data_IF_192167879533
#
_entry.id   IF_192167879533
#
_cell.length_a   1.000
_cell.length_b   1.000
_cell.length_c   1.000
_cell.angle_alpha   90.00
_cell.angle_beta   90.00
_cell.angle_gamma   90.00
#
_symmetry.space_group_name_H-M   'P 1'
#
loop_
_entity.id
_entity.type
_entity.pdbx_description
1 polymer ?
#
# COMPACT_ATOMS: atom_id res chain seq x y z
N UNK A 1 41.20 54.26 54.01
CA UNK A 1 41.30 53.04 54.62
C UNK A 1 40.71 52.28 55.01
N UNK A 2 40.35 50.90 54.30
CA UNK A 2 40.53 49.48 54.28
C UNK A 2 39.69 48.93 55.94
N UNK A 3 38.69 48.22 54.95
CA UNK A 3 38.60 46.35 55.97
C UNK A 3 37.20 46.05 55.50
N UNK A 4 36.88 45.65 54.45
CA UNK A 4 36.41 43.90 54.35
C UNK A 4 35.78 43.58 55.13
N UNK A 5 34.28 43.61 54.87
CA UNK A 5 33.73 42.01 54.82
C UNK A 5 32.56 41.73 54.14
N UNK A 6 32.70 40.64 53.02
CA UNK A 6 31.93 40.08 51.88
C UNK A 6 31.04 39.62 52.90
N UNK A 7 29.87 39.17 52.21
CA UNK A 7 28.73 38.91 51.91
C UNK A 7 28.21 38.66 50.55
N UNK A 8 28.06 37.42 49.63
CA UNK A 8 27.76 37.26 48.57
C UNK A 8 26.28 36.59 48.77
N UNK A 9 25.11 37.00 48.38
CA UNK A 9 23.96 36.49 47.76
C UNK A 9 23.55 37.00 46.06
N UNK A 10 24.72 35.88 45.70
CA UNK A 10 24.14 35.56 43.71
C UNK A 10 22.20 35.24 44.20
N UNK A 11 21.46 36.01 43.85
CA UNK A 11 20.02 34.76 43.38
C UNK A 11 20.32 35.03 42.07
N UNK A 12 20.41 33.84 41.30
CA UNK A 12 20.76 32.90 40.00
C UNK A 12 19.46 33.30 39.19
N UNK A 13 19.72 34.31 38.03
CA UNK A 13 18.76 34.13 36.76
C UNK A 13 18.84 32.42 36.73
N UNK A 14 17.70 31.79 37.01
CA UNK A 14 17.63 30.53 36.04
C UNK A 14 17.00 30.49 34.85
N UNK A 15 17.97 30.84 33.78
CA UNK A 15 17.82 30.05 32.13
C UNK A 15 17.71 28.91 32.55
N UNK A 16 16.61 28.10 31.54
CA UNK A 16 17.06 26.49 30.94
C UNK A 16 15.29 26.47 30.61
N UNK A 17 15.16 27.00 29.13
CA UNK A 17 14.16 25.58 28.85
C UNK A 17 14.91 24.39 28.44
N UNK A 18 14.46 23.47 28.98
CA UNK A 18 14.70 21.95 28.58
C UNK A 18 13.87 21.57 27.48
N UNK A 19 14.34 22.11 26.50
CA UNK A 19 14.92 21.32 25.27
C UNK A 19 15.44 20.22 25.28
N UNK A 20 14.74 18.87 26.05
CA UNK A 20 15.46 17.94 26.35
C UNK A 20 15.18 17.11 24.78
N UNK A 21 16.04 17.61 24.05
CA UNK A 21 16.87 16.51 22.73
C UNK A 21 17.56 15.46 23.47
N UNK A 22 17.53 14.18 23.90
CA UNK A 22 17.78 12.70 24.19
C UNK A 22 18.43 12.79 22.91
N UNK A 23 19.53 13.24 22.51
CA UNK A 23 20.86 12.87 21.76
C UNK A 23 21.58 11.78 22.77
N UNK A 24 20.45 10.30 23.32
CA UNK A 24 21.20 9.68 24.16
C UNK A 24 22.65 9.10 23.16
N UNK A 25 23.71 9.55 23.60
CA UNK A 25 24.82 8.75 23.35
C UNK A 25 24.53 7.84 24.64
N UNK A 26 24.97 6.51 23.66
CA UNK A 26 24.28 4.53 23.91
C UNK A 26 25.33 4.94 24.93
N UNK A 27 25.54 5.04 25.97
CA UNK A 27 26.09 4.83 27.19
C UNK A 27 25.54 2.87 26.97
N UNK A 28 26.17 2.05 26.75
CA UNK A 28 26.01 0.61 26.80
C UNK A 28 25.40 0.14 28.10
N UNK A 29 24.27 0.14 28.34
CA UNK A 29 23.60 -0.32 29.40
C UNK A 29 23.76 -1.79 29.56
N UNK A 30 23.77 -1.97 30.79
CA UNK A 30 24.18 -3.60 31.14
C UNK A 30 22.56 -4.43 30.85
N UNK A 31 22.30 -4.37 29.32
CA UNK A 31 20.90 -4.16 29.11
C UNK A 31 20.97 -5.45 28.83
N UNK A 32 19.72 -6.07 28.78
CA UNK A 32 18.80 -7.73 28.28
C UNK A 32 19.54 -7.79 27.18
N UNK A 33 20.81 -8.79 27.14
CA UNK A 33 20.91 -9.52 25.95
C UNK A 33 19.92 -9.91 24.80
N UNK A 34 19.03 -10.23 25.37
CA UNK A 34 17.75 -10.79 25.01
C UNK A 34 16.57 -9.79 24.27
N UNK A 35 17.12 -8.52 24.20
CA UNK A 35 16.02 -7.21 23.39
C UNK A 35 16.23 -7.30 22.30
N UNK A 36 14.84 -7.05 21.38
CA UNK A 36 14.78 -7.08 20.29
C UNK A 36 14.24 -5.90 19.77
N UNK A 37 14.63 -4.74 19.59
CA UNK A 37 13.74 -3.52 18.77
C UNK A 37 13.62 -3.50 16.82
N UNK A 38 12.59 -3.71 16.86
CA UNK A 38 12.28 -3.30 15.16
C UNK A 38 11.18 -2.17 14.85
N UNK A 39 11.91 -1.15 14.21
CA UNK A 39 11.40 -0.39 13.48
C UNK A 39 11.00 -0.47 12.78
N UNK A 40 9.79 0.19 12.03
CA UNK A 40 9.17 0.08 10.57
C UNK A 40 8.90 0.98 10.32
N UNK A 41 9.52 1.33 8.66
CA UNK A 41 9.26 2.44 7.69
C UNK A 41 8.99 1.99 6.64
N UNK A 42 8.09 2.57 6.09
CA UNK A 42 7.13 2.72 4.71
C UNK A 42 8.01 2.70 3.42
N UNK A 43 8.31 2.30 2.38
CA UNK A 43 9.20 2.78 0.97
C UNK A 43 8.06 3.49 0.07
N UNK A 44 8.28 4.97 0.28
CA UNK A 44 7.61 5.68 -0.15
C UNK A 44 7.23 5.76 -1.86
N UNK A 45 8.64 5.12 -1.76
CA UNK A 45 9.03 5.29 -3.99
C UNK A 45 9.86 6.52 -3.94
N UNK A 46 10.28 7.72 -3.04
CA UNK A 46 11.31 8.47 -3.43
C UNK A 46 11.93 8.46 -2.19
N UNK A 47 13.29 9.11 -2.56
CA UNK A 47 14.23 8.76 -1.53
C UNK A 47 14.37 9.67 -0.02
N UNK A 48 13.13 10.41 0.27
CA UNK A 48 13.21 11.47 1.10
C UNK A 48 12.15 11.59 2.26
N UNK A 49 11.04 10.71 2.21
CA UNK A 49 10.10 11.04 3.15
C UNK A 49 10.11 9.35 3.96
N UNK A 50 10.25 9.75 5.82
CA UNK A 50 10.26 8.86 6.20
C UNK A 50 9.16 8.07 7.23
N UNK A 51 8.17 9.04 6.64
CA UNK A 51 6.92 9.49 7.61
C UNK A 51 5.37 8.85 7.38
N UNK A 52 5.19 7.35 7.99
CA UNK A 52 4.43 6.66 7.63
C UNK A 52 2.82 7.66 7.17
N UNK A 53 2.42 6.76 5.48
CA UNK A 53 1.53 7.48 4.52
C UNK A 53 0.21 7.98 5.91
N UNK A 54 -0.15 8.93 5.33
CA UNK A 54 -1.39 9.51 6.07
C UNK A 54 -2.72 8.90 5.75
N UNK A 55 -3.17 8.53 7.34
CA UNK A 55 -4.13 7.48 6.93
C UNK A 55 -5.43 8.19 6.32
N UNK A 56 -6.53 7.17 5.61
CA UNK A 56 -7.50 7.95 4.93
C UNK A 56 -8.16 8.35 6.34
N UNK A 57 -9.56 9.38 5.86
CA UNK A 57 -10.76 9.87 6.92
C UNK A 57 -11.21 8.58 7.44
N UNK A 58 -11.25 8.31 8.85
CA UNK A 58 -11.93 7.28 9.57
C UNK A 58 -11.25 6.05 9.69
N UNK A 59 -9.75 5.84 8.85
CA UNK A 59 -8.86 4.63 9.19
C UNK A 59 -7.80 5.08 10.05
N UNK A 60 -7.29 4.27 10.56
CA UNK A 60 -5.93 3.74 11.34
C UNK A 60 -4.58 2.94 10.10
N UNK A 61 -2.96 3.39 10.46
CA UNK A 61 -2.78 2.56 9.78
C UNK A 61 -2.56 1.70 11.07
N UNK A 62 -2.57 0.51 10.92
CA UNK A 62 -2.09 -1.08 11.74
C UNK A 62 -0.73 -1.95 10.97
N UNK A 63 0.09 -1.80 11.52
CA UNK A 63 1.41 -2.70 12.02
C UNK A 63 1.08 -3.88 12.60
N UNK A 64 1.43 -5.12 11.60
CA UNK A 64 1.56 -6.37 12.41
C UNK A 64 2.97 -6.89 12.16
N UNK A 65 3.86 -7.90 12.96
CA UNK A 65 4.76 -8.13 13.13
C UNK A 65 4.91 -9.88 13.73
N UNK A 66 5.18 -10.09 13.30
CA UNK A 66 5.88 -12.01 13.08
C UNK A 66 6.70 -12.27 13.37
N UNK A 67 7.56 -12.96 14.97
CA UNK A 67 8.51 -13.14 14.24
C UNK A 67 8.63 -15.10 14.65
N UNK A 68 9.05 -15.98 13.20
CA UNK A 68 9.09 -16.92 13.36
C UNK A 68 10.46 -17.90 13.72
N UNK A 69 10.39 -18.74 14.49
CA UNK A 69 11.99 -19.37 13.96
C UNK A 69 12.30 -19.89 12.46
N UNK A 70 13.43 -20.11 12.54
CA UNK A 70 14.37 -20.06 11.43
C UNK A 70 13.35 -21.18 9.78
N UNK A 71 12.96 -22.33 10.60
CA UNK A 71 12.23 -23.55 9.87
C UNK A 71 10.83 -23.13 9.87
N UNK A 72 10.25 -21.93 10.40
CA UNK A 72 8.82 -21.15 9.77
C UNK A 72 7.92 -22.14 10.76
N UNK A 73 8.44 -23.46 11.83
CA UNK A 73 7.28 -24.19 12.56
C UNK A 73 6.98 -23.88 13.38
N UNK A 74 7.28 -22.34 14.93
CA UNK A 74 6.70 -22.18 15.45
C UNK A 74 6.51 -20.40 15.76
N UNK A 75 5.39 -20.04 16.02
CA UNK A 75 5.58 -18.62 15.90
C UNK A 75 6.01 -18.15 17.58
N UNK A 76 7.18 -17.52 17.48
CA UNK A 76 7.61 -16.72 18.95
C UNK A 76 7.40 -15.46 18.87
N UNK A 77 7.03 -14.95 18.43
CA UNK A 77 6.54 -13.50 18.46
C UNK A 77 5.23 -12.91 17.71
N UNK A 78 4.12 -12.08 18.28
CA UNK A 78 3.32 -11.32 17.27
C UNK A 78 2.61 -10.26 18.19
N UNK A 79 2.60 -9.01 17.39
CA UNK A 79 1.88 -7.82 18.01
C UNK A 79 1.49 -6.76 16.82
N UNK A 80 0.11 -6.57 17.25
CA UNK A 80 -0.05 -5.11 16.90
C UNK A 80 -0.34 -4.28 17.27
N UNK A 81 -0.07 -3.15 16.09
CA UNK A 81 0.08 -1.66 16.60
C UNK A 81 -0.45 -0.81 15.69
N UNK A 82 -1.29 0.55 16.34
CA UNK A 82 -1.46 1.42 15.25
C UNK A 82 -0.79 2.62 14.96
N UNK A 83 -0.72 3.04 14.04
CA UNK A 83 0.48 4.32 13.94
C UNK A 83 -0.21 5.49 14.44
N UNK A 84 0.45 6.07 14.91
CA UNK A 84 0.19 7.85 15.80
C UNK A 84 0.67 8.60 14.41
N UNK A 85 0.39 9.94 14.09
CA UNK A 85 0.35 10.75 13.45
C UNK A 85 2.37 11.37 13.38
N UNK A 86 3.04 10.93 14.82
CA UNK A 86 3.94 11.49 14.56
C UNK A 86 5.37 10.43 15.36
N UNK A 87 4.58 8.99 15.23
CA UNK A 87 6.40 8.24 16.09
C UNK A 87 6.08 7.20 15.04
N UNK A 88 7.43 6.35 14.43
CA UNK A 88 7.70 5.49 14.08
C UNK A 88 7.50 4.19 15.09
N UNK A 89 6.81 3.21 14.19
CA UNK A 89 6.33 2.04 14.65
C UNK A 89 7.28 1.24 14.90
N UNK A 90 7.49 1.32 16.23
CA UNK A 90 8.66 0.12 17.11
C UNK A 90 8.09 -1.06 18.01
N UNK A 91 8.80 -1.55 17.39
CA UNK A 91 8.17 -3.47 18.58
C UNK A 91 9.13 -4.03 19.31
N UNK A 92 9.08 -3.85 20.40
CA UNK A 92 10.24 -4.61 21.45
C UNK A 92 9.84 -5.69 21.71
N UNK A 93 10.79 -6.69 21.91
CA UNK A 93 10.56 -8.33 22.54
C UNK A 93 11.75 -8.64 22.84
N UNK A 94 11.54 -10.47 23.22
CA UNK A 94 12.55 -10.50 23.48
C UNK A 94 12.71 -11.84 22.91
N UNK A 95 13.96 -12.23 22.74
CA UNK A 95 14.50 -13.58 21.88
C UNK A 95 15.38 -14.47 22.80
N UNK A 96 14.83 -15.30 23.57
CA UNK A 96 15.73 -15.94 24.25
C UNK A 96 17.56 -16.29 23.65
N UNK A 97 17.30 -16.80 22.68
CA UNK A 97 18.89 -17.77 21.80
C UNK A 97 19.14 -16.70 21.21
N UNK A 98 20.27 -16.96 20.87
CA UNK A 98 20.92 -16.31 19.54
C UNK A 98 20.69 -17.23 18.35
N UNK A 99 20.43 -16.51 17.08
CA UNK A 99 20.44 -17.82 15.69
C UNK A 99 19.71 -16.60 14.96
N UNK A 100 19.34 -17.23 13.70
CA UNK A 100 18.71 -16.63 12.54
C UNK A 100 17.05 -16.72 13.49
N UNK A 101 15.96 -16.14 12.75
CA UNK A 101 14.75 -15.77 12.93
C UNK A 101 13.95 -15.35 11.51
N UNK A 102 13.03 -15.63 10.96
CA UNK A 102 12.47 -15.20 10.01
C UNK A 102 11.40 -13.98 10.75
N UNK A 103 11.49 -12.60 10.01
CA UNK A 103 10.53 -12.04 10.50
C UNK A 103 9.38 -11.25 9.38
N UNK A 104 8.23 -11.44 9.39
CA UNK A 104 6.89 -10.88 8.30
C UNK A 104 6.72 -9.65 9.26
N UNK A 105 6.50 -8.70 8.48
CA UNK A 105 5.80 -7.33 9.06
C UNK A 105 4.36 -6.84 7.70
N UNK A 106 3.52 -6.78 7.92
CA UNK A 106 2.31 -6.28 7.28
C UNK A 106 1.54 -5.28 7.83
N UNK A 107 1.29 -4.02 6.72
CA UNK A 107 0.96 -3.13 7.30
C UNK A 107 -0.65 -2.97 6.47
N UNK A 108 -1.02 -1.80 6.92
CA UNK A 108 -2.88 -2.00 6.01
C UNK A 108 -3.53 -1.12 6.87
N UNK A 109 -4.56 -0.51 6.10
CA UNK A 109 -5.84 0.43 6.92
C UNK A 109 -6.65 -0.68 7.30
N UNK A 110 -7.21 -0.32 8.96
CA UNK A 110 -8.46 -1.27 9.10
C UNK A 110 -9.20 0.73 9.47
N UNK A 111 -10.39 0.23 10.21
CA UNK A 111 -11.47 1.14 10.64
C UNK A 111 -10.78 1.83 11.79
N UNK A 112 -10.99 3.12 11.88
CA UNK A 112 -10.14 3.66 12.88
C UNK A 112 -10.58 3.37 14.57
N UNK A 113 -11.82 2.65 14.49
CA UNK A 113 -12.55 1.99 15.52
C UNK A 113 -13.11 0.80 15.45
N UNK A 114 -11.56 -0.21 15.31
CA UNK A 114 -11.98 -1.37 15.19
C UNK A 114 -11.70 -2.05 16.38
N UNK A 115 -12.52 -2.86 16.26
CA UNK A 115 -12.69 -4.05 17.32
C UNK A 115 -11.78 -4.48 17.77
N UNK A 116 -10.69 -4.72 19.14
CA UNK A 116 -9.56 -5.87 19.75
C UNK A 116 -10.12 -6.66 20.41
N UNK A 117 -9.67 -7.80 20.00
CA UNK A 117 -9.79 -9.38 20.58
C UNK A 117 -8.67 -9.48 21.00
N UNK A 118 -8.57 -10.55 21.95
CA UNK A 118 -7.22 -11.27 22.60
C UNK A 118 -7.27 -12.92 22.00
N UNK A 119 -6.12 -13.06 21.95
CA UNK A 119 -5.67 -14.26 21.44
C UNK A 119 -4.81 -14.85 21.54
N UNK A 120 -5.28 -16.49 22.27
CA UNK A 120 -4.24 -16.71 23.63
C UNK A 120 -3.31 -17.43 22.78
N UNK A 121 -3.55 -18.57 21.75
CA UNK A 121 -2.66 -19.24 21.03
C UNK A 121 -2.67 -18.87 19.69
N UNK A 122 -1.41 -19.35 18.90
CA UNK A 122 0.17 -20.12 19.60
C UNK A 122 0.87 -19.13 20.28
N UNK A 123 0.69 -18.18 20.42
CA UNK A 123 1.30 -16.86 21.25
C UNK A 123 0.05 -15.84 21.58
N UNK A 124 -0.15 -15.15 23.02
CA UNK A 124 -0.44 -14.28 23.58
C UNK A 124 -0.63 -12.69 22.21
N UNK A 125 -1.62 -12.87 22.17
CA UNK A 125 -1.75 -11.38 21.53
C UNK A 125 -3.18 -10.75 21.27
N UNK A 126 -2.78 -9.55 21.28
CA UNK A 126 -4.28 -8.87 20.89
C UNK A 126 -4.47 -8.62 19.08
N UNK A 127 -5.77 -8.83 18.84
CA UNK A 127 -5.99 -8.65 17.25
C UNK A 127 -7.16 -7.87 16.85
N UNK A 128 -6.60 -6.75 15.82
CA UNK A 128 -8.13 -5.34 15.51
C UNK A 128 -8.86 -6.23 14.56
N UNK A 129 -9.96 -6.16 14.64
CA UNK A 129 -10.92 -6.84 13.15
C UNK A 129 -10.52 -6.26 12.05
N UNK A 130 -10.14 -7.48 11.50
CA UNK A 130 -9.18 -6.93 9.60
C UNK A 130 -10.58 -6.51 8.58
N UNK A 131 -10.00 -5.83 8.05
CA UNK A 131 -11.05 -4.97 7.22
C UNK A 131 -11.00 -5.35 5.71
N UNK A 132 -10.00 -5.32 5.15
CA UNK A 132 -9.66 -5.86 3.56
C UNK A 132 -9.14 -6.81 3.34
N UNK A 133 -7.93 -7.74 4.36
CA UNK A 133 -7.69 -8.71 4.51
C UNK A 133 -7.47 -9.44 5.74
N UNK A 134 -7.30 -10.43 5.13
CA UNK A 134 -7.06 -11.30 6.51
C UNK A 134 -5.88 -11.91 7.23
N UNK A 135 -5.63 -11.55 7.95
CA UNK A 135 -4.10 -11.32 8.69
C UNK A 135 -3.98 -12.38 9.42
N UNK A 136 -4.80 -13.16 10.07
CA UNK A 136 -5.33 -14.24 11.45
C UNK A 136 -5.39 -15.48 10.64
N UNK A 137 -5.06 -16.23 9.52
CA UNK A 137 -5.05 -17.28 9.30
C UNK A 137 -4.39 -18.08 9.46
N UNK A 138 -4.20 -19.52 9.12
CA UNK A 138 -3.41 -20.81 9.83
C UNK A 138 -2.09 -20.81 9.50
N UNK A 139 -1.57 -20.08 8.54
CA UNK A 139 -0.76 -19.31 8.28
C UNK A 139 -0.25 -18.16 8.59
N UNK A 140 -0.35 -17.57 9.63
CA UNK A 140 -0.20 -16.13 9.64
C UNK A 140 0.23 -15.29 9.11
N UNK A 141 1.09 -14.33 9.02
CA UNK A 141 1.86 -13.40 8.15
C UNK A 141 2.15 -13.64 6.70
N UNK A 142 2.39 -15.65 6.88
CA UNK A 142 3.26 -16.17 5.46
C UNK A 142 1.86 -16.07 4.59
N UNK A 143 0.89 -15.62 4.76
CA UNK A 143 0.25 -15.36 3.25
C UNK A 143 -1.30 -14.64 4.25
N UNK A 144 -1.00 -13.93 3.12
CA UNK A 144 -2.77 -12.38 3.37
C UNK A 144 -3.75 -12.86 2.14
N UNK A 145 -5.19 -12.88 2.62
CA UNK A 145 -5.98 -13.15 1.71
C UNK A 145 -7.00 -12.06 1.57
N UNK A 146 -7.23 -12.09 0.57
CA UNK A 146 -8.79 -10.55 0.78
C UNK A 146 -9.99 -10.97 0.78
N UNK A 147 -10.22 -10.30 1.90
CA UNK A 147 -11.75 -10.57 2.18
C UNK A 147 -13.01 -9.73 1.68
N UNK A 148 -13.62 -11.05 0.46
CA UNK A 148 -14.54 -10.54 -0.60
C UNK A 148 -15.31 -9.68 -0.46
N UNK A 149 -16.20 -9.58 0.89
CA UNK A 149 -17.21 -9.11 0.96
C UNK A 149 -17.01 -7.66 1.28
N UNK A 150 -15.40 -7.19 1.73
CA UNK A 150 -14.85 -6.17 2.01
C UNK A 150 -14.19 -5.14 0.65
N UNK A 151 -14.05 -6.05 -0.47
CA UNK A 151 -13.29 -5.25 -1.38
C UNK A 151 -13.95 -4.18 -1.87
N UNK A 152 -13.06 -3.27 -2.10
CA UNK A 152 -13.70 -2.07 -2.95
C UNK A 152 -12.98 -1.54 -3.94
N UNK A 153 -13.02 -1.09 -4.95
CA UNK A 153 -12.48 0.00 -5.94
C UNK A 153 -12.34 0.98 -5.37
N UNK A 154 -11.46 1.88 -5.80
CA UNK A 154 -11.57 3.54 -5.89
C UNK A 154 -11.20 3.80 -3.96
N UNK A 155 -10.59 3.04 -3.85
CA UNK A 155 -10.50 2.83 -2.06
C UNK A 155 -9.25 2.85 -1.63
N UNK A 156 -8.59 4.34 -0.96
CA UNK A 156 -7.10 4.54 -0.93
C UNK A 156 -6.86 3.61 0.39
N UNK A 157 -7.91 2.96 1.37
CA UNK A 157 -7.74 2.42 2.54
C UNK A 157 -7.53 0.93 1.87
N UNK A 158 -6.99 0.64 0.86
CA UNK A 158 -7.11 -0.28 0.22
C UNK A 158 -5.36 -0.67 0.38
N UNK A 159 -5.26 -0.25 0.51
CA UNK A 159 -3.38 0.51 0.01
C UNK A 159 -2.75 -0.82 1.31
N UNK A 160 -1.39 -1.34 0.95
CA UNK A 160 -0.87 -2.02 2.63
C UNK A 160 0.30 -2.02 1.84
N UNK A 161 1.29 -2.60 2.59
CA UNK A 161 2.54 -2.91 2.66
C UNK A 161 3.20 -4.01 3.58
N UNK A 162 4.33 -4.98 3.23
CA UNK A 162 4.93 -5.77 3.47
C UNK A 162 6.50 -5.76 3.45
N UNK A 163 6.96 -6.80 4.54
CA UNK A 163 8.66 -6.83 4.53
C UNK A 163 8.84 -8.27 4.41
N UNK A 164 9.64 -9.28 4.57
CA UNK A 164 10.18 -10.62 4.81
C UNK A 164 11.48 -10.38 4.82
N UNK A 165 12.02 -11.19 6.02
CA UNK A 165 13.46 -10.99 5.63
C UNK A 165 14.01 -12.10 7.02
N UNK A 166 15.32 -12.27 7.04
CA UNK A 166 15.55 -13.07 8.33
C UNK A 166 17.00 -12.03 9.10
N UNK A 167 16.54 -11.89 10.24
CA UNK A 167 17.44 -11.12 11.19
C UNK A 167 18.38 -12.48 11.57
N UNK A 168 19.78 -11.86 11.97
CA UNK A 168 20.63 -12.68 12.88
C UNK A 168 20.73 -12.18 14.70
N UNK A 169 19.91 -12.70 15.21
CA UNK A 169 20.21 -12.22 16.83
C UNK A 169 21.47 -12.93 17.55
N UNK A 170 22.08 -11.67 17.79
CA UNK A 170 23.64 -12.38 18.64
C UNK A 170 23.21 -12.59 19.85
N UNK A 171 24.55 -12.72 21.03
CA UNK A 171 24.00 -12.45 22.59
C UNK A 171 24.68 -11.62 23.04
N UNK A 172 23.66 -10.25 22.53
CA UNK A 172 23.77 -9.03 22.79
C UNK A 172 22.12 -8.47 22.19
N UNK A 173 21.78 -7.58 22.97
CA UNK A 173 20.61 -6.69 22.43
C UNK A 173 20.57 -6.19 20.56
N UNK A 174 19.58 -6.58 19.96
CA UNK A 174 19.66 -6.02 18.70
C UNK A 174 18.63 -5.42 18.04
N UNK A 175 19.06 -4.46 17.22
CA UNK A 175 18.10 -3.23 16.86
C UNK A 175 18.20 -3.38 15.35
N UNK A 176 16.86 -3.10 14.38
CA UNK A 176 16.66 -3.26 12.77
C UNK A 176 15.79 -2.25 12.67
N UNK A 177 16.09 -1.75 11.42
CA UNK A 177 14.98 -0.96 10.55
C UNK A 177 14.43 -1.85 9.68
N UNK A 178 13.01 -2.06 9.36
CA UNK A 178 12.06 -2.66 8.48
C UNK A 178 11.61 -1.67 7.38
N UNK A 179 11.94 -1.97 6.22
CA UNK A 179 11.58 -1.34 5.04
C UNK A 179 10.16 -2.40 5.05
N UNK A 180 8.88 -1.83 4.31
CA UNK A 180 8.04 -2.46 3.83
C UNK A 180 7.44 -1.62 2.53
N UNK A 181 7.65 -2.45 1.90
CA UNK A 181 7.38 -2.56 0.15
C UNK A 181 5.53 -3.01 -0.17
N UNK A 182 4.91 -2.22 -1.23
CA UNK A 182 4.05 -2.65 -1.64
C UNK A 182 3.56 -3.94 -2.09
N UNK A 183 2.78 -4.81 -1.58
CA UNK A 183 2.79 -5.72 -2.29
C UNK A 183 1.71 -5.67 -3.69
N UNK A 184 1.22 -4.61 -3.96
CA UNK A 184 -0.11 -4.46 -5.48
C UNK A 184 1.20 -3.54 -6.52
N UNK A 185 0.10 -3.66 -7.66
CA UNK A 185 0.33 -2.85 -8.87
C UNK A 185 -0.72 -2.16 -8.47
N UNK A 186 -0.63 -1.05 -8.80
CA UNK A 186 -1.87 0.49 -8.63
C UNK A 186 -2.38 0.37 -9.79
N UNK A 187 -3.21 -0.54 -10.80
CA UNK A 187 -4.02 0.08 -11.61
C UNK A 187 -4.73 1.27 -11.88
N UNK A 188 -4.75 2.27 -12.85
CA UNK A 188 -5.02 3.21 -13.03
C UNK A 188 -6.03 3.45 -14.72
N UNK A 189 -7.05 3.32 -14.72
CA UNK A 189 -7.86 3.56 -15.83
C UNK A 189 -8.20 5.33 -15.62
N UNK A 190 -7.85 5.54 -16.93
CA UNK A 190 -8.07 7.28 -16.76
C UNK A 190 -8.64 7.33 -18.52
N UNK A 191 -9.90 8.03 -18.72
CA UNK A 191 -10.55 8.26 -19.99
C UNK A 191 -10.18 9.80 -20.18
N UNK A 192 -9.73 9.92 -21.18
CA UNK A 192 -8.80 11.08 -21.91
C UNK A 192 -10.09 11.97 -22.10
N UNK A 193 -11.21 11.92 -22.45
CA UNK A 193 -12.24 12.82 -22.60
C UNK A 193 -13.06 13.07 -21.51
N UNK A 194 -12.47 13.43 -20.53
CA UNK A 194 -13.26 13.86 -19.40
C UNK A 194 -14.32 14.71 -18.91
N UNK A 195 -14.65 15.46 -19.84
CA UNK A 195 -16.27 16.12 -20.14
C UNK A 195 -17.20 14.77 -20.18
N UNK A 196 -16.79 14.00 -20.95
CA UNK A 196 -17.82 13.04 -20.82
C UNK A 196 -18.02 12.08 -19.37
N UNK A 197 -17.46 12.23 -18.91
CA UNK A 197 -17.48 11.73 -17.37
C UNK A 197 -18.60 12.25 -16.79
N UNK A 198 -19.43 13.63 -16.92
CA UNK A 198 -20.09 14.19 -16.21
C UNK A 198 -21.67 13.83 -16.60
N UNK A 199 -21.42 12.68 -18.02
CA UNK A 199 -22.55 11.94 -18.31
C UNK A 199 -22.96 10.74 -17.74
N UNK A 200 -22.38 10.40 -16.32
CA UNK A 200 -22.10 8.79 -16.22
C UNK A 200 -23.28 9.27 -14.65
N UNK A 201 -24.00 8.44 -14.72
CA UNK A 201 -24.29 8.16 -13.21
C UNK A 201 -24.02 6.71 -12.59
N UNK A 202 -23.94 6.06 -13.25
CA UNK A 202 -23.10 4.83 -12.52
C UNK A 202 -22.48 4.31 -13.11
N UNK A 203 -21.00 3.57 -13.21
CA UNK A 203 -20.34 2.50 -13.67
C UNK A 203 -20.06 1.26 -13.03
N UNK A 204 -20.11 0.22 -14.02
CA UNK A 204 -19.85 -1.49 -13.29
C UNK A 204 -19.12 -1.92 -13.70
N UNK A 205 -18.05 -2.35 -12.56
CA UNK A 205 -16.70 -3.29 -13.25
C UNK A 205 -17.30 -4.43 -13.13
N UNK A 206 -16.58 -5.45 -13.98
CA UNK A 206 -15.87 -6.91 -13.88
C UNK A 206 -14.58 -7.29 -14.22
N UNK A 207 -13.66 -8.40 -13.41
CA UNK A 207 -12.53 -8.34 -14.06
C UNK A 207 -12.06 -9.60 -12.79
N UNK A 208 -11.00 -10.05 -12.73
CA UNK A 208 -10.59 -11.28 -11.68
C UNK A 208 -9.17 -10.65 -10.94
N UNK A 209 -8.93 -11.11 -9.58
CA UNK A 209 -7.54 -10.11 -8.96
C UNK A 209 -7.40 -11.93 -8.46
N UNK A 210 -5.67 -11.74 -7.99
CA UNK A 210 -5.25 -12.93 -7.05
C UNK A 210 -6.10 -12.78 -5.48
N UNK A 211 -6.12 -13.85 -5.45
CA UNK A 211 -7.09 -13.54 -3.90
C UNK A 211 -6.17 -13.63 -2.41
N UNK A 212 -5.16 -13.89 -2.78
CA UNK A 212 -4.11 -14.11 -1.83
C UNK A 212 -3.15 -13.93 -2.50
N UNK A 213 -2.04 -13.40 -1.53
CA UNK A 213 -0.67 -12.57 -1.52
C UNK A 213 0.46 -13.70 -0.17
N UNK A 214 1.45 -14.66 -1.34
CA UNK A 214 2.38 -15.07 -0.17
C UNK A 214 3.29 -14.15 0.06
N UNK A 215 3.36 -13.60 1.81
CA UNK A 215 4.57 -12.58 1.95
C UNK A 215 6.30 -13.25 2.29
N UNK A 216 6.18 -14.89 1.69
CA UNK A 216 7.55 -14.77 2.15
C UNK A 216 8.21 -14.94 1.02
N UNK A 217 7.19 -15.39 -0.05
CA UNK A 217 7.76 -14.97 -1.67
C UNK A 217 7.72 -14.10 -2.84
N UNK A 218 6.77 -12.84 -1.86
CA UNK A 218 6.53 -11.71 -2.17
C UNK A 218 6.05 -11.94 -3.66
N UNK A 219 4.74 -13.43 -3.96
CA UNK A 219 4.54 -13.22 -5.22
C UNK A 219 2.84 -13.45 -4.57
N UNK A 220 1.98 -12.86 -5.23
CA UNK A 220 0.03 -13.62 -5.51
C UNK A 220 0.19 -14.84 -5.49
N UNK A 221 -0.94 -15.26 -5.34
CA UNK A 221 -1.31 -16.66 -5.14
C UNK A 221 -1.82 -17.19 -6.18
N UNK A 222 -1.89 -18.58 -6.78
CA UNK A 222 -2.85 -18.90 -7.76
C UNK A 222 -4.18 -18.80 -7.41
N UNK A 223 -4.98 -18.55 -6.56
CA UNK A 223 -6.22 -18.48 -6.79
C UNK A 223 -6.47 -17.16 -7.32
N UNK A 224 -7.79 -16.99 -8.01
CA UNK A 224 -8.26 -15.74 -8.41
C UNK A 224 -9.87 -15.43 -7.43
N UNK A 225 -10.58 -14.46 -7.27
CA UNK A 225 -11.10 -13.86 -6.92
C UNK A 225 -12.10 -12.67 -7.78
N UNK A 226 -13.22 -13.23 -8.57
CA UNK A 226 -14.53 -12.62 -9.10
C UNK A 226 -14.32 -10.89 -8.24
N UNK A 227 -13.81 -9.78 -8.65
CA UNK A 227 -14.27 -8.64 -8.66
C UNK A 227 -15.71 -8.27 -9.66
N UNK A 228 -16.87 -7.75 -8.49
CA UNK A 228 -18.37 -7.21 -9.13
C UNK A 228 -18.17 -6.08 -8.80
N UNK A 229 -18.24 -4.61 -9.30
CA UNK A 229 -18.23 -3.09 -8.28
C UNK A 229 -19.37 -2.41 -8.88
N UNK A 230 -19.83 -1.77 -8.55
CA UNK A 230 -20.62 -0.74 -8.96
C UNK A 230 -20.16 0.78 -8.06
N UNK A 231 -20.24 1.59 -8.96
CA UNK A 231 -19.49 3.10 -8.42
C UNK A 231 -20.10 3.99 -9.03
N UNK A 232 -20.71 4.89 -8.34
CA UNK A 232 -21.96 6.08 -8.50
C UNK A 232 -21.08 7.41 -8.34
N UNK A 233 -19.57 7.15 -7.57
CA UNK A 233 -18.89 8.46 -7.93
C UNK A 233 -17.14 8.26 -8.51
N UNK A 234 -17.00 9.10 -9.43
CA UNK A 234 -16.54 7.85 -9.93
C UNK A 234 -14.75 8.97 -9.35
N UNK A 235 -13.41 8.12 -9.57
CA UNK A 235 -12.18 8.60 -8.60
C UNK A 235 -12.28 10.41 -9.42
N UNK A 236 -11.56 11.65 -8.31
CA UNK A 236 -11.07 12.09 -9.28
C UNK A 236 -9.25 12.43 -8.80
N UNK A 237 -8.64 12.50 -10.11
CA UNK A 237 -7.02 12.23 -10.37
C UNK A 237 -6.49 12.82 -8.65
N UNK A 238 -5.22 12.34 -8.08
CA UNK A 238 -4.51 13.18 -7.14
C UNK A 238 -3.25 12.79 -7.05
N UNK A 239 -2.07 12.94 -6.21
CA UNK A 239 -1.23 12.59 -6.09
C UNK A 239 -1.08 11.05 -5.52
N UNK A 240 -1.65 10.66 -5.34
CA UNK A 240 -1.98 9.04 -5.16
C UNK A 240 -1.77 7.97 -5.71
N UNK A 241 -2.63 8.75 -7.35
CA UNK A 241 -3.09 7.85 -8.31
C UNK A 241 -3.87 9.16 -9.47
N UNK A 242 -3.90 8.46 -10.41
CA UNK A 242 -4.34 9.21 -12.04
C UNK A 242 -5.31 9.09 -12.50
N UNK A 243 -6.03 8.16 -11.92
CA UNK A 243 -7.36 7.53 -12.65
C UNK A 243 -8.37 8.41 -12.40
N UNK A 244 -9.34 8.42 -13.19
CA UNK A 244 -10.87 9.12 -13.35
C UNK A 244 -11.90 8.21 -13.67
N UNK A 245 -11.21 6.86 -14.07
CA UNK A 245 -12.34 5.95 -14.23
C UNK A 245 -12.49 5.21 -12.58
N UNK A 246 -10.82 4.22 -12.58
CA UNK A 246 -10.78 3.28 -11.94
C UNK A 246 -9.63 2.96 -11.34
N UNK A 247 -9.18 3.27 -10.50
CA UNK A 247 -8.16 2.69 -9.27
C UNK A 247 -8.03 1.53 -8.88
N UNK A 248 -7.14 0.72 -8.40
CA UNK A 248 -7.28 -0.56 -7.56
C UNK A 248 -5.81 -0.72 -7.32
N UNK A 249 -5.81 -1.55 -6.03
CA UNK A 249 -4.31 -2.76 -5.73
C UNK A 249 -4.66 -4.00 -5.73
N UNK A 250 -3.80 -4.44 -7.12
CA UNK A 250 -3.96 -5.93 -7.52
C UNK A 250 -2.52 -6.15 -6.71
N UNK A 251 -3.09 -7.34 -6.33
CA UNK A 251 -1.87 -8.03 -5.52
C UNK A 251 -0.70 -8.36 -7.02
N UNK A 252 0.85 -8.54 -7.02
CA UNK A 252 1.73 -8.30 -7.95
C UNK A 252 2.83 -9.09 -7.86
N UNK A 253 3.48 -9.69 -8.80
CA UNK A 253 4.99 -9.83 -8.54
C UNK A 253 5.67 -8.60 -8.84
N UNK A 254 7.05 -8.73 -8.53
CA UNK A 254 7.60 -7.64 -8.58
C UNK A 254 8.60 -8.11 -10.14
N UNK A 255 8.12 -8.94 -10.76
CA UNK A 255 8.74 -9.21 -12.28
C UNK A 255 7.20 -8.60 -12.63
N UNK A 256 7.45 -8.07 -14.03
CA UNK A 256 5.91 -7.57 -15.40
C UNK A 256 5.41 -9.17 -14.85
N UNK A 257 3.95 -8.95 -14.77
CA UNK A 257 2.92 -10.18 -14.90
C UNK A 257 2.28 -9.41 -15.45
N UNK A 258 1.16 -9.83 -16.84
CA UNK A 258 0.18 -9.48 -17.16
C UNK A 258 -1.34 -9.65 -16.28
N UNK A 259 -2.62 -8.88 -16.35
CA UNK A 259 -3.66 -9.01 -16.05
C UNK A 259 -4.43 -10.09 -16.83
N UNK A 260 -4.60 -11.27 -16.49
CA UNK A 260 -4.93 -12.26 -16.76
C UNK A 260 -6.32 -12.50 -17.67
N UNK A 261 -7.35 -11.68 -17.15
CA UNK A 261 -9.12 -11.87 -16.87
C UNK A 261 -9.00 -9.94 -17.75
N UNK A 262 -10.02 -10.11 -18.79
CA UNK A 262 -10.47 -8.74 -19.12
C UNK A 262 -11.25 -8.11 -18.12
N UNK A 263 -11.21 -7.25 -18.39
CA UNK A 263 -11.90 -5.47 -17.36
C UNK A 263 -13.23 -5.18 -17.98
N UNK A 264 -14.30 -5.79 -18.18
CA UNK A 264 -15.50 -5.13 -18.78
C UNK A 264 -15.98 -3.80 -18.01
N UNK A 265 -16.35 -3.26 -18.48
CA UNK A 265 -16.86 -1.72 -17.80
C UNK A 265 -17.84 -1.18 -18.68
N UNK A 266 -19.00 -1.31 -18.04
CA UNK A 266 -20.30 -1.05 -18.12
C UNK A 266 -20.90 0.47 -17.49
N UNK A 267 -21.68 1.49 -18.57
CA UNK A 267 -21.81 2.59 -18.45
C UNK A 267 -23.06 2.87 -18.07
N UNK A 268 -23.97 3.62 -17.08
CA UNK A 268 -24.66 4.45 -17.48
C UNK A 268 -25.54 5.36 -17.40
N UNK A 269 -25.69 5.94 -17.79
CA UNK A 269 -26.10 7.29 -18.65
C UNK A 269 -26.73 8.31 -17.16
N UNK A 270 -26.47 9.65 -16.91
CA UNK A 270 -27.48 10.35 -15.94
C UNK A 270 -28.70 11.10 -16.90
N UNK A 271 -28.76 10.84 -17.90
CA UNK A 271 -29.79 11.18 -19.34
C UNK A 271 -30.56 9.25 -19.95
N UNK A 272 -31.77 8.86 -19.08
CA UNK A 272 -32.27 7.93 -19.37
C UNK A 272 -32.19 7.47 -20.61
N UNK A 273 -32.78 8.70 -21.42
CA UNK A 273 -32.76 8.86 -22.74
C UNK A 273 -31.49 8.45 -23.68
N UNK A 274 -30.69 8.76 -23.22
CA UNK A 274 -29.17 8.43 -23.45
C UNK A 274 -28.15 7.01 -23.38
N UNK A 275 -27.62 6.36 -24.11
CA UNK A 275 -27.04 5.16 -23.59
C UNK A 275 -25.57 5.40 -24.01
N UNK A 276 -24.97 4.79 -23.00
CA UNK A 276 -23.59 4.80 -23.54
C UNK A 276 -22.83 3.68 -24.08
N UNK A 277 -22.22 3.14 -24.56
CA UNK A 277 -21.42 2.01 -24.90
C UNK A 277 -20.72 1.35 -24.21
N UNK A 278 -20.85 0.06 -23.39
CA UNK A 278 -19.53 -0.74 -22.89
C UNK A 278 -18.30 -0.90 -23.11
N UNK A 279 -17.38 -0.67 -22.34
CA UNK A 279 -15.84 -0.90 -23.06
C UNK A 279 -15.40 -2.54 -22.36
N UNK A 280 -14.76 -2.67 -23.37
CA UNK A 280 -13.77 -3.86 -22.57
C UNK A 280 -12.30 -3.88 -22.55
N UNK A 281 -11.58 -4.01 -21.68
CA UNK A 281 -10.32 -4.29 -22.25
C UNK A 281 -10.01 -5.84 -22.06
N UNK A 282 -9.19 -6.00 -22.92
CA UNK A 282 -9.24 -7.50 -23.05
C UNK A 282 -7.99 -7.76 -22.40
N UNK A 283 -8.19 -9.40 -22.20
CA UNK A 283 -7.23 -9.49 -20.45
C UNK A 283 -6.42 -9.85 -21.09
N UNK A 284 -4.96 -10.04 -20.47
CA UNK A 284 -3.28 -9.84 -20.99
C UNK A 284 -2.86 -8.71 -22.03
N UNK A 285 -3.10 -7.52 -21.64
CA UNK A 285 -2.67 -5.98 -21.96
C UNK A 285 -2.47 -5.14 -20.55
N UNK A 286 -2.68 -5.23 -19.75
CA UNK A 286 -2.71 -4.84 -18.67
C UNK A 286 -1.18 -5.21 -17.71
N UNK A 287 -0.13 -4.27 -17.53
CA UNK A 287 1.13 -5.31 -16.94
C UNK A 287 1.00 -4.71 -15.63
N UNK A 288 1.44 -5.93 -14.85
CA UNK A 288 1.07 -5.67 -13.09
C UNK A 288 2.61 -5.96 -12.72
N UNK A 289 3.14 -4.99 -11.90
CA UNK A 289 4.68 -5.04 -11.05
C UNK A 289 4.22 -4.20 -10.14
N UNK A 290 4.45 -5.44 -8.74
CA UNK A 290 4.49 -4.84 -7.19
C UNK A 290 5.22 -3.65 -7.24
N UNK A 291 4.90 -2.33 -6.39
CA UNK A 291 5.43 -1.33 -5.96
C UNK A 291 5.70 -0.60 -7.30
N UNK A 292 4.68 -0.60 -7.93
CA UNK A 292 4.45 0.47 -9.30
C UNK A 292 3.00 0.90 -9.41
N UNK A 293 2.77 1.95 -10.47
CA UNK A 293 1.39 2.47 -10.72
C UNK A 293 1.39 1.68 -12.69
N UNK A 294 0.09 0.82 -12.93
CA UNK A 294 0.36 0.92 -14.54
C UNK A 294 -1.16 2.25 -14.80
N UNK A 295 -0.72 2.85 -15.53
CA UNK A 295 -1.61 3.86 -16.27
C UNK A 295 -1.65 3.47 -17.64
N UNK A 296 -3.01 2.87 -17.73
CA UNK A 296 -4.07 3.10 -18.92
C UNK A 296 -4.88 4.04 -19.26
N UNK A 297 -4.72 4.37 -20.59
CA UNK A 297 -5.43 6.02 -20.42
C UNK A 297 -5.74 5.64 -22.66
N UNK A 298 -7.15 6.17 -22.28
CA UNK A 298 -7.99 5.76 -23.77
C UNK A 298 -9.38 6.87 -23.94
N UNK A 299 -9.70 6.58 -24.93
CA UNK A 299 -11.36 7.32 -24.76
C UNK A 299 -12.17 6.26 -24.92
N UNK A 300 -12.47 6.23 -23.62
CA UNK A 300 -13.08 4.67 -23.35
C UNK A 300 -14.83 4.78 -23.63
N UNK A 301 -15.29 6.24 -23.47
CA UNK A 301 -16.80 6.93 -23.20
C UNK A 301 -17.11 6.88 -24.84
N UNK A 302 -18.00 6.28 -25.41
CA UNK A 302 -18.92 6.73 -26.33
C UNK A 302 -20.34 6.48 -25.87
N UNK A 303 -21.10 7.27 -26.96
CA UNK A 303 -22.59 7.17 -26.94
C UNK A 303 -23.16 6.54 -27.98
N UNK A 304 -24.10 5.41 -27.86
CA UNK A 304 -24.78 4.30 -28.77
C UNK A 304 -25.04 4.94 -30.33
N UNK A 305 -25.12 6.20 -30.00
CA UNK A 305 -25.52 6.82 -31.80
C UNK A 305 -24.35 7.49 -32.64
N UNK A 306 -22.87 6.89 -31.64
CA UNK A 306 -22.00 7.02 -32.40
C UNK A 306 -21.29 5.57 -32.85
N UNK A 307 -21.06 5.19 -33.88
CA UNK A 307 -20.28 3.77 -34.51
C UNK A 307 -19.23 3.71 -33.95
N UNK A 308 -19.09 2.41 -33.64
CA UNK A 308 -18.14 1.64 -33.53
C UNK A 308 -16.66 2.55 -33.87
N UNK A 309 -15.91 3.40 -33.42
CA UNK A 309 -14.97 3.86 -33.32
C UNK A 309 -13.96 2.72 -32.36
N UNK A 310 -12.88 2.05 -32.96
CA UNK A 310 -11.67 1.95 -32.62
C UNK A 310 -11.39 2.90 -30.93
N UNK A 311 -11.39 2.09 -29.97
CA UNK A 311 -10.45 3.29 -28.83
C UNK A 311 -9.58 2.17 -29.09
N UNK A 312 -8.19 3.28 -28.91
CA UNK A 312 -7.03 2.96 -28.77
C UNK A 312 -6.60 3.57 -27.68
N UNK A 313 -6.51 2.58 -27.24
CA UNK A 313 -5.66 2.33 -25.15
C UNK A 313 -3.79 2.56 -25.39
N UNK A 314 -3.68 3.79 -24.61
CA UNK A 314 -1.76 3.51 -24.35
C UNK A 314 -2.36 3.45 -23.12
N UNK A 315 -1.00 2.65 -22.62
CA UNK A 315 -0.34 2.13 -21.46
C UNK A 315 0.95 2.30 -20.84
N UNK A 316 1.01 2.96 -19.94
CA UNK A 316 2.49 3.36 -19.31
C UNK A 316 2.51 2.64 -17.68
N UNK A 317 3.54 1.94 -18.23
CA UNK A 317 4.30 1.96 -16.55
C UNK A 317 5.14 2.74 -15.77
N UNK A 318 4.50 3.71 -14.49
CA UNK A 318 5.39 4.49 -14.08
C UNK A 318 6.89 3.67 -13.40
N UNK A 319 7.94 4.43 -13.79
CA UNK A 319 9.23 3.68 -13.29
C UNK A 319 9.13 3.74 -11.60
N UNK A 320 8.50 4.65 -11.21
CA UNK A 320 8.28 4.97 -9.71
C UNK A 320 7.08 5.13 -9.26
N UNK A 321 6.96 4.62 -7.78
CA UNK A 321 5.19 4.81 -7.15
C UNK A 321 4.80 6.31 -7.29
N UNK A 322 5.65 7.20 -7.11
CA UNK A 322 5.35 8.42 -7.26
C UNK A 322 6.64 9.21 -7.46
N UNK A 323 6.66 9.41 -9.20
CA UNK A 323 7.38 10.23 -9.72
C UNK A 323 7.08 11.59 -8.80
N UNK A 324 8.35 12.31 -9.12
CA UNK A 324 8.70 13.67 -8.63
C UNK A 324 7.73 14.99 -9.10
N UNK A 325 7.18 14.74 -10.15
CA UNK A 325 5.94 16.17 -10.79
C UNK A 325 4.97 16.24 -10.62
N UNK A 326 4.15 16.98 -10.11
CA UNK A 326 2.78 17.70 -10.17
C UNK A 326 2.22 17.10 -11.52
N UNK A 327 1.31 17.25 -11.71
CA UNK A 327 0.15 17.47 -12.53
C UNK A 327 0.85 18.00 -14.17
N UNK A 328 1.34 17.19 -14.87
CA UNK A 328 1.74 16.95 -16.12
C UNK A 328 2.20 16.01 -16.76
N UNK A 329 2.14 15.68 -17.97
CA UNK A 329 2.40 14.51 -18.72
C UNK A 329 3.45 14.27 -18.19
N UNK A 330 4.05 13.14 -17.62
CA UNK A 330 5.21 12.58 -17.35
C UNK A 330 6.34 12.67 -18.03
N UNK A 331 7.70 13.73 -17.92
CA UNK A 331 8.89 13.46 -18.15
C UNK A 331 9.36 11.85 -18.08
N UNK A 332 9.50 11.37 -19.25
CA UNK A 332 10.56 10.51 -19.87
C UNK A 332 10.71 9.15 -19.30
N UNK A 333 10.26 9.07 -17.53
CA UNK A 333 9.79 8.11 -16.15
C UNK A 333 9.18 6.95 -16.36
N UNK A 334 8.82 6.21 -18.29
CA UNK A 334 7.64 5.03 -17.99
C UNK A 334 7.97 4.09 -18.98
N UNK A 335 7.61 3.11 -18.81
CA UNK A 335 7.62 2.26 -19.90
C UNK A 335 6.80 1.86 -20.50
N UNK A 336 6.30 2.36 -22.32
CA UNK A 336 5.74 2.65 -23.12
C UNK A 336 5.28 0.73 -23.73
N UNK A 337 4.18 0.45 -23.17
CA UNK A 337 3.68 -1.14 -24.18
C UNK A 337 3.01 -0.53 -24.97
N UNK A 338 2.30 -1.87 -25.93
CA UNK A 338 2.48 -1.47 -27.23
C UNK A 338 0.47 -1.21 -26.95
N UNK A 339 0.64 -0.65 -27.90
CA UNK A 339 -1.19 0.13 -27.87
C UNK A 339 -2.50 -1.36 -28.63
N UNK A 340 -3.22 -1.21 -27.89
CA UNK A 340 -4.14 -2.51 -28.15
C UNK A 340 -5.54 -1.11 -28.32
N UNK A 341 -6.34 -2.20 -29.44
CA UNK A 341 -7.88 -1.64 -29.08
C UNK A 341 -8.74 -2.54 -28.14
N UNK A 342 -10.01 -2.43 -28.00
CA UNK A 342 -10.86 -3.09 -27.08
C UNK A 342 -11.48 -4.55 -28.00
N UNK A 343 -10.55 -5.06 -29.46
CA UNK A 343 -10.98 -5.68 -30.05
C UNK A 343 -9.58 -6.73 -29.77
N UNK A 344 -8.97 -6.44 -28.85
CA UNK A 344 -7.33 -7.63 -28.91
C UNK A 344 -6.71 -7.30 -30.46
N UNK A 345 -6.75 -6.48 -31.29
CA UNK A 345 -5.79 -6.16 -32.80
C UNK A 345 -4.72 -5.16 -32.15
N UNK A 346 -3.68 -5.25 -32.76
CA UNK A 346 -2.19 -4.96 -32.51
C UNK A 346 -2.79 -3.86 -33.68
N UNK A 347 -2.03 -2.06 -33.13
CA UNK A 347 -2.27 -1.21 -33.81
C UNK A 347 -1.88 -1.16 -35.14
N UNK A 348 -2.84 -1.28 -36.07
CA UNK A 348 -2.65 -0.87 -37.53
C UNK A 348 -2.27 1.25 -37.69
N UNK A 349 -1.05 1.07 -37.54
CA UNK A 349 -0.80 2.40 -38.20
C UNK A 349 -2.16 3.03 -39.10
N UNK A 350 -2.72 3.99 -39.61
CA UNK A 350 -3.15 4.50 -40.31
C UNK A 350 -2.87 6.09 -40.19
N UNK A 351 -1.85 6.32 -40.89
CA UNK A 351 -1.31 7.59 -40.98
C UNK A 351 -2.28 8.02 -41.64
N UNK A 352 -2.68 9.27 -40.74
CA UNK A 352 -3.41 10.65 -41.91
C UNK A 352 -2.44 11.78 -41.32
#
# INVERSE_FOLDING_TARGET
MKKSRLYLWLLLLTGGLNACNSSETVTADTGNNQQVRLGVNINHGVKTRANAPTPPQNYALRCILEVWDINHSSLLYRQELLASNEETLNFTFELANPGNYQVFAWADFIQADAEKTTVEVPVPHDHYADLYYKTNGDNGLKEIFLIPENYAVNAESRDAFYTSQIIYKEDVAYEKELILNRPFAQLNIIEKEAVLLENISQTNFTYRVPSSFNTEKGMPGDEVMDVKQTVTTLPTPSANYNANLLYDYIFASPVNSLLASEIKIAFTSIDSEKQLQDFTIPGNNLPLVANKRTNARGSMLHFTSEMDASTNISIYIDTEWMPENEYGLPNNNYVKVPNFNNQNNPFKYQQQ
#
